data_IF_995533255009
#
_entry.id   IF_995533255009
#
_cell.length_a   1.000
_cell.length_b   1.000
_cell.length_c   1.000
_cell.angle_alpha   90.00
_cell.angle_beta   90.00
_cell.angle_gamma   90.00
#
_symmetry.space_group_name_H-M   'P 1'
#
loop_
_entity.id
_entity.type
_entity.pdbx_description
1 polymer ?
#
# COMPACT_ATOMS: atom_id res chain seq x y z
N UNK A 1 17.82 -6.95 11.60
CA UNK A 1 16.56 -6.51 11.14
C UNK A 1 15.95 -7.71 11.25
N UNK A 2 16.10 -8.24 9.95
CA UNK A 2 14.78 -9.52 9.25
C UNK A 2 14.44 -9.96 10.00
N UNK A 3 14.92 -10.59 10.77
CA UNK A 3 14.33 -11.55 11.73
C UNK A 3 13.13 -10.97 12.72
N UNK A 4 13.45 -9.69 13.09
CA UNK A 4 12.47 -9.23 14.07
C UNK A 4 11.06 -8.35 12.80
N UNK A 5 11.24 -8.31 11.46
CA UNK A 5 10.33 -8.13 10.61
C UNK A 5 9.46 -9.26 10.60
N UNK A 6 10.02 -10.47 10.12
CA UNK A 6 9.23 -11.82 10.22
C UNK A 6 8.63 -11.99 11.63
N UNK A 7 9.50 -12.23 12.71
CA UNK A 7 8.75 -11.94 14.21
C UNK A 7 7.66 -11.29 14.40
N UNK A 8 7.73 -10.08 14.07
CA UNK A 8 6.05 -9.20 14.03
C UNK A 8 5.28 -9.19 12.99
N UNK A 9 5.42 -10.66 12.02
CA UNK A 9 4.34 -10.33 11.41
C UNK A 9 3.64 -10.95 12.02
N UNK A 10 1.81 -10.58 11.58
CA UNK A 10 0.72 -10.96 11.91
C UNK A 10 0.09 -12.39 11.20
N UNK A 11 -0.74 -13.26 11.78
CA UNK A 11 -1.66 -14.08 10.87
C UNK A 11 -2.04 -13.90 9.90
N UNK A 12 -3.01 -13.16 9.68
CA UNK A 12 -3.47 -12.72 8.59
C UNK A 12 -2.19 -12.24 7.88
N UNK A 13 -0.84 -12.19 7.97
CA UNK A 13 -0.10 -11.38 6.71
C UNK A 13 0.53 -10.07 6.87
N UNK A 14 -0.67 -9.37 7.52
CA UNK A 14 -0.12 -8.13 7.99
C UNK A 14 0.83 -7.38 8.72
N UNK A 15 1.31 -6.21 8.62
CA UNK A 15 2.24 -5.62 9.92
C UNK A 15 1.66 -4.42 10.65
N UNK A 16 1.68 -4.39 11.14
CA UNK A 16 1.14 -2.82 12.25
C UNK A 16 1.83 -2.06 12.24
N UNK A 17 1.32 -0.87 11.50
CA UNK A 17 1.63 0.51 11.68
C UNK A 17 1.68 1.71 12.55
N UNK A 18 3.33 1.88 13.15
CA UNK A 18 2.80 3.12 14.42
C UNK A 18 2.70 4.23 13.90
N UNK A 19 3.13 5.00 12.67
CA UNK A 19 3.63 6.70 12.47
C UNK A 19 2.47 6.87 11.35
N UNK A 20 1.65 5.66 10.40
CA UNK A 20 0.67 6.12 9.75
C UNK A 20 -0.36 4.65 9.95
N UNK A 21 -1.34 5.02 9.12
CA UNK A 21 -2.96 4.00 9.37
C UNK A 21 -2.62 3.40 8.21
N UNK A 22 -2.63 1.88 8.34
CA UNK A 22 -1.88 1.13 9.39
C UNK A 22 -1.20 0.24 8.75
N UNK A 23 -2.09 -0.82 8.43
CA UNK A 23 -1.44 -2.45 7.47
C UNK A 23 -0.71 -2.16 6.64
N UNK A 24 -1.56 -1.28 5.49
CA UNK A 24 -1.28 -0.78 4.17
C UNK A 24 0.33 -0.43 4.50
N UNK A 25 0.39 0.72 4.92
CA UNK A 25 1.72 1.06 5.16
C UNK A 25 3.05 0.46 5.91
N UNK A 26 2.55 -0.11 6.82
CA UNK A 26 3.73 -1.12 7.87
C UNK A 26 4.10 -2.43 6.48
N UNK A 27 3.01 -2.55 5.97
CA UNK A 27 3.86 -4.19 5.19
C UNK A 27 4.32 -3.34 3.83
N UNK A 28 4.24 -2.15 3.33
CA UNK A 28 4.89 -1.76 2.80
C UNK A 28 6.41 -1.58 2.80
N UNK A 29 6.48 -1.15 4.22
CA UNK A 29 8.13 -0.92 4.41
C UNK A 29 8.42 -2.47 4.79
N UNK A 30 7.82 -3.36 5.44
CA UNK A 30 8.12 -4.92 5.54
C UNK A 30 8.17 -5.20 4.26
N UNK A 31 7.60 -5.64 3.23
CA UNK A 31 7.83 -6.04 1.94
C UNK A 31 8.81 -5.63 1.18
N UNK A 32 8.78 -4.21 0.88
CA UNK A 32 10.46 -3.64 0.49
C UNK A 32 11.63 -3.90 1.15
N UNK A 33 11.73 -4.36 2.94
CA UNK A 33 12.44 -4.43 3.34
C UNK A 33 12.96 -6.20 2.46
N UNK A 34 12.06 -6.74 3.08
CA UNK A 34 12.04 -8.48 2.70
C UNK A 34 13.02 -8.63 0.96
N UNK A 35 12.17 -7.81 0.25
CA UNK A 35 12.57 -7.53 -0.95
C UNK A 35 14.05 -7.02 -0.90
N UNK A 36 15.02 -6.17 -0.34
CA UNK A 36 15.97 -5.49 -0.56
C UNK A 36 17.04 -7.01 0.10
N UNK A 37 16.58 -7.94 0.30
CA UNK A 37 17.50 -9.43 0.64
C UNK A 37 16.72 -10.85 -0.08
N UNK A 38 16.40 -10.38 -1.22
CA UNK A 38 16.02 -11.44 -1.83
C UNK A 38 14.61 -11.90 -1.37
N UNK A 39 13.62 -11.97 -0.80
CA UNK A 39 13.10 -12.07 0.02
C UNK A 39 11.44 -11.66 -0.43
N UNK A 40 11.09 -12.44 -1.95
CA UNK A 40 10.39 -12.20 -2.77
C UNK A 40 8.72 -13.19 -2.39
N UNK A 41 7.53 -12.51 -3.33
CA UNK A 41 6.45 -13.80 -3.41
C UNK A 41 6.66 -14.90 -3.38
N UNK A 42 7.41 -15.82 -4.62
CA UNK A 42 7.72 -17.09 -4.96
C UNK A 42 8.84 -17.73 -3.90
N UNK A 43 9.52 -16.94 -3.44
CA UNK A 43 10.87 -17.01 -2.48
C UNK A 43 10.76 -17.40 -0.82
N UNK A 44 9.39 -16.60 -0.58
CA UNK A 44 9.36 -15.77 0.74
C UNK A 44 7.89 -15.99 1.12
N UNK A 45 7.55 -16.80 1.80
CA UNK A 45 5.94 -17.45 3.21
C UNK A 45 5.44 -15.83 3.33
N UNK A 46 6.89 -15.26 4.31
CA UNK A 46 5.96 -13.92 4.68
C UNK A 46 5.66 -12.64 3.62
N UNK A 47 6.55 -12.97 2.38
CA UNK A 47 6.39 -12.07 1.37
C UNK A 47 5.02 -12.56 0.74
N UNK A 48 4.78 -13.31 0.35
CA UNK A 48 3.40 -14.04 0.29
C UNK A 48 1.87 -13.74 0.74
N UNK A 49 2.22 -14.30 2.17
CA UNK A 49 0.81 -13.74 2.90
C UNK A 49 1.17 -12.54 3.17
N UNK A 50 2.05 -11.52 2.99
CA UNK A 50 1.52 -9.79 2.82
C UNK A 50 1.18 -9.34 1.71
N UNK A 51 1.40 -10.25 0.52
CA UNK A 51 1.10 -9.65 -0.87
C UNK A 51 -0.80 -10.14 -0.75
N UNK A 52 -0.68 -11.53 -0.42
CA UNK A 52 -2.67 -11.82 -0.06
C UNK A 52 -3.39 -11.24 0.60
N UNK A 53 -2.64 -10.65 2.05
CA UNK A 53 -3.29 -9.36 2.97
C UNK A 53 -3.97 -8.58 1.89
N UNK A 54 -2.77 -7.79 1.35
CA UNK A 54 -2.61 -6.28 1.27
C UNK A 54 -4.28 -6.60 -0.24
N UNK A 55 -3.71 -8.01 -1.02
CA UNK A 55 -4.85 -8.23 -2.91
C UNK A 55 -6.28 -8.96 -2.01
N UNK A 56 -6.74 -8.89 -0.59
CA UNK A 56 -7.65 -9.46 0.16
C UNK A 56 -8.55 -8.02 0.47
N UNK A 57 -7.89 -7.01 0.76
CA UNK A 57 -8.41 -5.42 0.96
C UNK A 57 -8.15 -4.62 -0.01
N UNK A 58 -8.17 -5.13 -1.42
CA UNK A 58 -8.16 -4.12 -3.23
C UNK A 58 -9.78 -3.98 -2.26
N UNK A 59 -10.24 -2.74 -3.10
CA UNK A 59 -11.92 -2.56 -3.62
C UNK A 59 -11.99 -2.38 -4.62
N UNK A 60 -13.08 -2.22 -5.15
CA UNK A 60 -14.18 -2.44 -6.37
C UNK A 60 -13.42 -1.48 -7.14
N UNK A 61 -13.05 -0.68 -7.02
CA UNK A 61 -12.58 0.95 -7.29
C UNK A 61 -10.98 0.59 -7.90
N UNK A 62 -10.56 -0.58 -7.30
CA UNK A 62 -9.14 -0.95 -7.81
C UNK A 62 -8.11 -0.38 -6.19
N UNK A 63 -8.86 0.53 -5.51
CA UNK A 63 -7.83 1.64 -4.37
C UNK A 63 -8.17 -0.02 -3.55
N UNK A 64 -7.30 0.88 -2.17
CA UNK A 64 -6.97 0.66 -0.73
C UNK A 64 -7.34 1.56 0.24
N UNK A 65 -8.37 1.35 0.89
CA UNK A 65 -8.65 2.38 2.53
C UNK A 65 -8.83 1.80 3.98
N UNK A 66 -7.94 2.33 4.48
CA UNK A 66 -7.90 2.24 6.28
C UNK A 66 -8.44 3.27 6.63
N UNK A 67 -9.41 2.76 7.64
CA UNK A 67 -10.20 3.98 8.42
C UNK A 67 -9.11 4.24 9.86
N UNK A 68 -8.56 5.17 10.62
CA UNK A 68 -7.85 5.65 11.77
C UNK A 68 -8.34 4.59 12.77
N UNK A 69 -9.44 3.88 12.67
CA UNK A 69 -9.83 2.89 13.81
C UNK A 69 -8.76 1.74 13.78
N UNK A 70 -8.40 1.31 12.55
CA UNK A 70 -7.53 0.62 12.45
C UNK A 70 -6.23 0.31 13.26
N UNK A 71 -6.14 2.11 13.79
CA UNK A 71 -4.73 2.05 14.71
C UNK A 71 -5.28 1.83 16.16
N UNK A 72 -6.56 1.99 16.35
CA UNK A 72 -7.05 2.13 17.70
C UNK A 72 -7.73 0.85 18.24
N UNK A 73 -7.57 -0.12 17.00
CA UNK A 73 -8.28 -1.52 17.33
C UNK A 73 -7.29 -2.14 17.15
N UNK A 74 -6.01 -2.08 16.45
CA UNK A 74 -4.93 -3.09 16.03
C UNK A 74 -5.68 -4.15 15.17
N UNK A 75 -6.14 -3.86 14.64
CA UNK A 75 -7.25 -4.58 13.46
C UNK A 75 -7.35 -3.80 11.93
N UNK A 76 -7.23 -4.22 10.62
CA UNK A 76 -8.03 -3.69 9.69
C UNK A 76 -9.27 -3.00 9.36
N UNK A 77 -9.59 -1.71 9.46
CA UNK A 77 -10.83 -1.49 9.25
C UNK A 77 -11.40 -0.39 8.18
N UNK A 78 -11.80 -0.92 7.38
CA UNK A 78 -11.89 -0.93 5.85
C UNK A 78 -12.46 0.69 6.12
N UNK A 79 -11.86 1.61 5.55
CA UNK A 79 -12.19 3.04 5.33
C UNK A 79 -13.62 3.07 4.30
N UNK A 80 -14.62 3.89 4.13
CA UNK A 80 -15.23 3.61 3.36
C UNK A 80 -15.09 4.29 1.97
N UNK A 81 -14.33 5.07 1.43
CA UNK A 81 -13.77 5.14 0.17
C UNK A 81 -12.07 4.44 -0.02
N UNK A 82 -11.99 4.24 -0.98
CA UNK A 82 -10.26 4.47 -1.13
C UNK A 82 -9.83 5.66 -0.82
N UNK A 83 -8.37 5.50 -0.31
CA UNK A 83 -7.24 6.64 -0.24
C UNK A 83 -6.22 6.40 -1.07
N UNK A 84 -5.80 7.32 -2.39
CA UNK A 84 -4.86 7.48 -2.63
C UNK A 84 -3.56 7.18 -1.94
N UNK A 85 -2.82 7.80 -1.07
CA UNK A 85 -1.92 7.47 -0.43
C UNK A 85 -1.63 6.07 0.00
N UNK A 86 -2.98 5.48 0.22
CA UNK A 86 -2.81 3.62 1.01
C UNK A 86 -2.33 2.67 -0.34
N UNK A 87 -3.54 3.40 -0.83
CA UNK A 87 -3.51 3.20 -2.80
C UNK A 87 -2.12 3.16 -2.97
N UNK A 88 -1.47 3.92 -3.17
CA UNK A 88 0.61 3.93 -3.00
C UNK A 88 0.85 3.35 -2.44
N UNK A 89 0.73 2.95 -1.17
CA UNK A 89 1.50 2.69 -0.31
C UNK A 89 1.19 0.61 -0.49
N UNK A 90 0.12 0.08 -1.18
CA UNK A 90 -0.18 -1.48 -1.25
C UNK A 90 0.22 -1.28 -2.34
N UNK A 91 0.38 -0.70 -3.62
CA UNK A 91 0.74 -0.95 -4.57
C UNK A 91 2.26 -0.50 -4.77
N UNK A 92 3.05 0.30 -4.27
CA UNK A 92 4.36 0.15 -3.42
C UNK A 92 5.07 -1.31 -2.66
N UNK A 93 4.32 -1.96 -2.17
CA UNK A 93 4.50 -3.28 -1.58
C UNK A 93 4.56 -4.45 -2.14
N UNK A 94 3.29 -4.38 -3.18
CA UNK A 94 2.91 -5.74 -3.81
C UNK A 94 4.14 -5.44 -5.81
N UNK A 95 4.43 -4.06 -6.01
CA UNK A 95 5.59 -4.07 -6.76
C UNK A 95 7.08 -4.63 -5.97
N UNK A 96 7.14 -4.25 -5.10
CA UNK A 96 8.54 -5.02 -4.59
C UNK A 96 8.86 -6.25 -3.91
N UNK A 97 7.67 -6.66 -3.74
CA UNK A 97 7.49 -8.32 -3.41
C UNK A 97 7.59 -8.75 -4.98
N UNK A 98 7.42 -8.45 -6.19
CA UNK A 98 7.28 -8.78 -7.20
C UNK A 98 5.78 -10.05 -7.58
N UNK A 99 4.65 -9.35 -6.75
CA UNK A 99 3.31 -10.34 -6.31
C UNK A 99 3.06 -10.37 -8.36
N UNK A 100 2.63 -11.96 -8.19
CA UNK A 100 2.29 -12.43 -9.15
C UNK A 100 1.12 -11.32 -10.08
N UNK A 101 -0.03 -10.62 -9.30
CA UNK A 101 -1.39 -10.51 -9.47
C UNK A 101 -1.27 -8.61 -10.37
N UNK A 102 -0.57 -8.73 -11.46
CA UNK A 102 -0.51 -7.61 -12.14
C UNK A 102 -1.65 -6.91 -13.02
N UNK A 103 -3.10 -7.60 -12.76
CA UNK A 103 -3.99 -6.76 -13.14
C UNK A 103 -4.72 -6.09 -11.40
N UNK A 104 -4.43 -6.66 -10.49
CA UNK A 104 -4.70 -5.69 -8.73
C UNK A 104 -3.76 -4.59 -8.84
N UNK A 105 -2.61 -4.64 -9.13
CA UNK A 105 -1.59 -3.45 -9.59
C UNK A 105 -1.91 -2.36 -10.61
N UNK A 106 -2.78 -2.60 -11.63
CA UNK A 106 -2.89 -1.87 -13.10
C UNK A 106 -4.16 -1.07 -12.37
N UNK A 107 -5.24 -1.52 -11.75
CA UNK A 107 -6.40 -1.30 -11.34
C UNK A 107 -6.57 -0.35 -10.40
N UNK A 108 -4.76 -0.23 -9.21
CA UNK A 108 -4.79 0.62 -8.74
C UNK A 108 -3.87 1.85 -9.12
N UNK A 109 -3.06 1.43 -10.25
CA UNK A 109 -2.68 2.58 -10.77
C UNK A 109 -3.23 3.32 -11.76
N UNK A 110 -4.55 3.00 -12.01
CA UNK A 110 -6.10 3.41 -13.04
C UNK A 110 -6.94 4.07 -12.38
N UNK A 111 -6.69 3.83 -10.91
CA UNK A 111 -7.29 5.02 -9.52
C UNK A 111 -6.48 5.73 -9.58
N UNK A 112 -5.38 5.72 -8.92
CA UNK A 112 -4.38 7.04 -8.66
C UNK A 112 -3.83 8.04 -10.14
N UNK A 113 -4.16 7.59 -11.45
CA UNK A 113 -4.18 8.45 -12.47
C UNK A 113 -5.67 9.31 -12.31
N UNK A 114 -6.48 8.74 -12.40
CA UNK A 114 -8.37 8.67 -12.61
C UNK A 114 -8.08 9.73 -11.75
N UNK A 115 -7.81 9.91 -10.17
CA UNK A 115 -8.02 11.00 -9.50
C UNK A 115 -7.00 12.25 -9.10
N UNK A 116 -6.18 12.10 -10.29
CA UNK A 116 -5.08 13.27 -10.68
C UNK A 116 -5.63 14.27 -11.38
N UNK A 117 -5.43 15.44 -10.65
CA UNK A 117 -6.33 16.82 -11.08
C UNK A 117 -5.43 17.34 -12.56
N UNK A 118 -5.56 18.26 -13.48
CA UNK A 118 -5.38 19.23 -14.20
C UNK A 118 -4.06 19.36 -13.98
N UNK A 119 -4.05 20.09 -12.76
CA UNK A 119 -2.98 20.56 -11.98
C UNK A 119 -1.65 20.03 -11.96
N UNK A 120 -2.14 18.40 -11.98
CA UNK A 120 -0.62 17.80 -11.18
C UNK A 120 -1.18 17.03 -9.94
N UNK A 121 -2.17 17.32 -9.21
CA UNK A 121 -2.51 17.28 -7.28
C UNK A 121 -3.14 16.31 -7.14
N UNK A 122 -3.07 15.71 -6.07
CA UNK A 122 -4.11 14.87 -6.17
C UNK A 122 -5.12 15.65 -5.16
N UNK A 123 -6.17 15.81 -4.54
CA UNK A 123 -6.96 16.11 -3.45
C UNK A 123 -6.41 15.14 -2.03
N UNK A 124 -6.42 16.18 -1.11
CA UNK A 124 -6.76 15.86 0.07
C UNK A 124 -7.87 14.78 0.27
N UNK A 125 -7.67 13.39 0.85
CA UNK A 125 -8.44 12.73 1.50
C UNK A 125 -8.16 12.68 2.62
N UNK A 126 -9.07 11.20 3.14
CA UNK A 126 -8.69 11.07 4.85
C UNK A 126 -7.17 11.19 5.60
N UNK A 127 -7.22 11.25 6.76
CA UNK A 127 -5.92 11.57 7.49
C UNK A 127 -5.07 10.50 7.35
N UNK A 128 -3.88 10.10 7.10
CA UNK A 128 -2.52 9.40 7.08
C UNK A 128 -1.92 9.18 7.82
N UNK A 129 -1.53 9.95 9.05
CA UNK A 129 -0.51 9.82 10.29
C UNK A 129 -1.30 9.28 11.43
N UNK A 130 -0.49 8.65 12.21
CA UNK A 130 -0.95 8.61 13.37
C UNK A 130 0.35 8.60 14.23
N UNK A 131 0.30 8.87 15.81
CA UNK A 131 1.30 8.80 16.94
C UNK A 131 0.57 8.07 18.23
N UNK A 132 1.26 7.77 18.52
CA UNK A 132 0.54 6.53 19.83
C UNK A 132 -0.75 6.27 19.73
N UNK A 133 -1.14 5.53 18.58
CA UNK A 133 -2.54 4.95 18.24
C UNK A 133 -3.97 5.72 18.28
N UNK A 134 -3.78 7.08 19.01
CA UNK A 134 -4.95 7.03 19.21
C UNK A 134 -5.24 9.42 18.99
N UNK A 135 -3.94 9.17 18.56
CA UNK A 135 -3.50 10.60 17.40
C UNK A 135 -3.55 10.95 16.24
N UNK A 136 -4.19 11.17 15.53
CA UNK A 136 -3.75 11.72 14.32
C UNK A 136 -3.36 13.06 13.25
N UNK A 137 -2.58 12.96 12.33
CA UNK A 137 -1.85 13.80 12.45
C UNK A 137 -1.60 13.76 10.56
N UNK A 138 -2.07 14.82 10.01
CA UNK A 138 -2.29 15.10 8.87
C UNK A 138 -0.43 15.55 7.87
N UNK A 139 -0.49 14.66 6.96
CA UNK A 139 0.79 14.69 5.77
C UNK A 139 0.75 15.13 4.83
N UNK A 140 0.23 16.86 4.35
CA UNK A 140 0.07 16.99 3.37
C UNK A 140 0.84 16.20 1.82
N UNK A 141 1.90 16.09 1.92
CA UNK A 141 2.98 16.09 0.88
C UNK A 141 2.84 14.76 0.81
N UNK A 142 2.15 13.57 1.28
CA UNK A 142 1.96 12.19 1.26
C UNK A 142 1.39 11.95 -0.17
N UNK A 143 0.37 12.76 -0.34
CA UNK A 143 -0.49 12.51 -1.47
C UNK A 143 0.53 12.88 -3.10
N UNK A 144 1.28 13.63 -2.98
CA UNK A 144 1.98 13.87 -4.22
C UNK A 144 3.45 12.76 -4.45
N UNK A 145 4.01 12.19 -3.29
CA UNK A 145 5.30 11.83 -2.85
C UNK A 145 4.96 10.21 -3.24
N UNK A 146 4.01 9.84 -2.73
CA UNK A 146 3.32 8.14 -2.63
C UNK A 146 2.68 7.96 -3.89
N UNK A 147 2.16 8.93 -4.10
CA UNK A 147 1.22 8.56 -5.62
C UNK A 147 2.47 8.69 -7.02
N UNK A 148 3.21 9.88 -6.89
CA UNK A 148 4.38 10.02 -7.91
C UNK A 148 5.58 8.68 -7.85
N UNK A 149 5.53 8.33 -6.99
CA UNK A 149 6.48 7.08 -6.55
C UNK A 149 5.76 6.05 -7.27
N UNK A 150 4.24 5.63 -6.37
CA UNK A 150 4.32 4.14 -7.61
C UNK A 150 4.37 4.54 -8.88
N UNK A 151 3.78 5.47 -9.32
CA UNK A 151 3.44 5.96 -10.72
C UNK A 151 4.88 5.23 -11.40
N UNK A 152 5.97 6.26 -10.91
CA UNK A 152 7.15 5.71 -11.36
C UNK A 152 7.94 5.02 -11.27
N UNK A 153 7.55 3.76 -9.99
CA UNK A 153 8.14 2.52 -10.13
C UNK A 153 6.98 1.64 -10.85
N UNK A 154 5.47 1.47 -11.03
CA UNK A 154 4.84 0.69 -12.36
C UNK A 154 5.98 1.10 -13.25
N UNK A 155 5.61 2.30 -13.86
CA UNK A 155 6.49 2.86 -15.52
C UNK A 155 7.88 1.76 -15.51
N UNK A 156 8.77 2.11 -14.56
CA UNK A 156 9.74 1.29 -14.44
C UNK A 156 9.58 -0.26 -14.41
N UNK A 157 8.88 -1.15 -13.89
CA UNK A 157 9.00 -2.72 -14.19
C UNK A 157 7.73 -2.51 -15.41
N UNK A 158 6.93 -2.36 -15.51
CA UNK A 158 6.25 -2.68 -16.46
C UNK A 158 6.03 -1.75 -18.27
N UNK A 159 6.92 -0.56 -18.41
CA UNK A 159 7.18 0.38 -19.43
C UNK A 159 5.39 1.20 -19.39
N UNK A 160 5.77 1.98 -20.97
CA UNK A 160 4.75 2.49 -21.18
C UNK A 160 3.77 1.87 -22.13
N UNK A 161 3.31 0.82 -21.82
CA UNK A 161 2.71 0.02 -22.59
C UNK A 161 0.76 0.42 -21.79
N UNK A 162 -0.22 0.06 -22.79
CA UNK A 162 -1.64 0.84 -22.27
C UNK A 162 -1.66 0.25 -21.39
N UNK A 163 -2.56 0.77 -20.25
CA UNK A 163 -2.92 -0.33 -19.27
C UNK A 163 -4.18 -0.96 -19.40
N UNK A 164 -4.41 -2.09 -19.44
CA UNK A 164 -5.12 -3.37 -20.37
C UNK A 164 -6.65 -2.91 -19.26
N UNK A 165 -7.39 -2.38 -20.46
CA UNK A 165 -8.70 -2.08 -20.03
C UNK A 165 -9.39 -3.46 -19.99
N UNK A 166 -10.37 -4.05 -18.85
CA UNK A 166 -11.08 -5.14 -18.90
C UNK A 166 -12.35 -4.88 -20.23
#
# INVERSE_FOLDING_TARGET
AIRYILRNQKEDGSWFGSWAICFTYATMFALDSLASVGKYYDTSEASRKGCEFLLAHQREDGGWGESYRSCETGQYVQHEDSQVVQTAWALLALMAAKCPNALAVQRGIQLIMSRQLPNGEWLQEGIEGVFNRNCMISYPNYKFIFCLWALGRYRRIYGDGPLKSE
#
